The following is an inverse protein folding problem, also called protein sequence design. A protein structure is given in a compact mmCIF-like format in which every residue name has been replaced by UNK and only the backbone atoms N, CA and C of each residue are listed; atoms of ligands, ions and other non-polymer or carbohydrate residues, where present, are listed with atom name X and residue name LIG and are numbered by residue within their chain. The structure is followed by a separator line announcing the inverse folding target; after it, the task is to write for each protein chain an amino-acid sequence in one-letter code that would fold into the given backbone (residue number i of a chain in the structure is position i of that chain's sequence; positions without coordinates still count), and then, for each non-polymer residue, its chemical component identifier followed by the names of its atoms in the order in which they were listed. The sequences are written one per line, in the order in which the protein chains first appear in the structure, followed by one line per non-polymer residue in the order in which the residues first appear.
data_IF_863622752455
#
_entry.id   IF_863622752455
#
_cell.length_a   1.000
_cell.length_b   1.000
_cell.length_c   1.000
_cell.angle_alpha   90.00
_cell.angle_beta   90.00
_cell.angle_gamma   90.00
#
_symmetry.space_group_name_H-M   'P 1'
#
loop_
_entity.id
_entity.type
_entity.pdbx_description
1 polymer ?
#
# COMPACT_ATOMS: atom_id res chain seq x y z
N UNK A 1 2.65 -0.80 -25.42
CA UNK A 1 3.62 -1.65 -24.83
C UNK A 1 2.67 -3.13 -24.65
N UNK A 2 3.18 -4.12 -24.09
CA UNK A 2 2.99 -5.58 -23.92
C UNK A 2 3.86 -5.50 -22.65
N UNK A 3 2.91 -5.65 -21.62
CA UNK A 3 3.18 -6.12 -20.07
C UNK A 3 4.67 -6.80 -19.90
N UNK A 4 5.04 -7.70 -20.54
CA UNK A 4 6.35 -7.96 -20.77
C UNK A 4 7.43 -7.35 -21.28
N UNK A 5 7.04 -6.36 -21.90
CA UNK A 5 7.99 -5.34 -22.13
C UNK A 5 8.59 -4.66 -20.84
N UNK A 6 7.82 -4.09 -20.03
CA UNK A 6 7.85 -3.41 -18.58
C UNK A 6 8.30 -4.22 -17.72
N UNK A 7 8.05 -5.45 -17.51
CA UNK A 7 8.87 -5.98 -16.41
C UNK A 7 10.39 -6.66 -16.77
N UNK A 8 11.01 -6.50 -18.49
CA UNK A 8 12.09 -6.40 -18.92
C UNK A 8 12.52 -4.72 -18.51
N UNK A 9 12.07 -3.75 -18.43
CA UNK A 9 12.26 -2.66 -17.77
C UNK A 9 12.80 -2.54 -16.54
N UNK A 10 11.90 -3.23 -15.86
CA UNK A 10 12.28 -3.34 -14.20
C UNK A 10 13.61 -3.85 -14.05
N UNK A 11 14.07 -4.97 -14.96
CA UNK A 11 14.98 -5.89 -14.58
C UNK A 11 16.29 -4.94 -15.25
N UNK A 12 16.41 -4.24 -16.05
CA UNK A 12 17.18 -3.38 -16.93
C UNK A 12 17.09 -2.01 -15.93
N UNK A 13 16.20 -1.51 -15.19
CA UNK A 13 16.39 -0.58 -14.13
C UNK A 13 17.51 -0.70 -13.30
N UNK A 14 18.10 -2.24 -13.28
CA UNK A 14 18.93 -2.10 -12.09
C UNK A 14 19.91 -2.60 -13.18
N UNK A 15 20.11 -2.25 -13.94
CA UNK A 15 21.64 -2.70 -14.72
C UNK A 15 22.30 -0.87 -15.52
N UNK A 16 22.55 -0.13 -14.40
CA UNK A 16 22.85 0.99 -14.71
C UNK A 16 23.48 1.41 -16.33
N UNK A 17 24.30 0.54 -16.88
CA UNK A 17 24.73 0.41 -18.55
C UNK A 17 23.23 0.90 -19.59
N UNK A 18 22.30 0.14 -18.98
CA UNK A 18 21.27 0.16 -20.24
C UNK A 18 20.34 1.50 -19.88
N UNK A 19 20.86 2.50 -19.18
CA UNK A 19 20.71 4.19 -18.70
C UNK A 19 20.40 4.99 -19.64
N UNK A 20 21.32 4.72 -20.95
CA UNK A 20 21.47 5.63 -22.00
C UNK A 20 20.32 5.54 -22.88
N UNK A 21 20.05 4.06 -22.94
CA UNK A 21 18.72 3.56 -24.14
C UNK A 21 17.24 3.26 -23.28
N UNK A 22 17.57 3.73 -22.34
CA UNK A 22 16.07 3.83 -20.94
C UNK A 22 15.08 5.07 -21.57
N UNK A 23 16.58 6.31 -21.19
CA UNK A 23 15.91 7.42 -20.97
C UNK A 23 15.30 8.28 -22.31
N UNK A 24 15.55 7.33 -23.60
CA UNK A 24 15.24 7.58 -25.06
C UNK A 24 13.78 7.23 -24.81
N UNK A 25 12.68 6.39 -24.04
CA UNK A 25 11.70 6.44 -24.12
C UNK A 25 10.86 7.79 -23.75
N UNK A 26 8.93 7.32 -24.45
CA UNK A 26 8.24 8.55 -23.76
C UNK A 26 8.22 8.44 -22.92
N UNK A 27 7.64 9.53 -21.70
CA UNK A 27 7.37 10.11 -20.67
C UNK A 27 5.76 8.71 -20.34
N UNK A 28 5.67 8.96 -20.79
CA UNK A 28 4.08 7.81 -21.01
C UNK A 28 4.72 6.33 -20.47
N UNK A 29 5.72 6.17 -20.98
CA UNK A 29 5.91 5.10 -21.05
C UNK A 29 7.15 4.57 -19.24
N UNK A 30 7.10 5.60 -18.66
CA UNK A 30 7.81 5.66 -17.25
C UNK A 30 6.41 5.77 -16.50
N UNK A 31 5.06 6.35 -16.87
CA UNK A 31 3.79 6.34 -15.62
C UNK A 31 3.84 4.90 -15.40
N UNK A 32 3.19 4.41 -17.39
CA UNK A 32 3.02 3.26 -16.76
C UNK A 32 4.14 1.86 -16.33
N UNK A 33 5.42 1.96 -16.06
CA UNK A 33 6.08 1.42 -16.01
C UNK A 33 6.11 1.29 -14.08
N UNK A 34 5.86 2.86 -13.92
CA UNK A 34 6.01 3.35 -12.56
C UNK A 34 4.85 2.37 -11.79
N UNK A 35 3.14 2.81 -12.54
CA UNK A 35 2.22 2.04 -12.15
C UNK A 35 2.19 0.45 -12.16
N UNK A 36 3.17 -0.43 -13.04
CA UNK A 36 3.33 -2.03 -12.76
C UNK A 36 4.08 -1.64 -11.33
N UNK A 37 5.37 -0.86 -11.38
CA UNK A 37 6.14 -1.45 -10.32
C UNK A 37 5.31 -1.00 -8.87
N UNK A 38 4.79 -0.33 -8.77
CA UNK A 38 3.75 -0.12 -7.35
C UNK A 38 2.96 -1.83 -7.52
N UNK A 39 1.95 -1.40 -8.36
CA UNK A 39 1.18 -2.95 -8.37
C UNK A 39 2.09 -4.19 -7.93
N UNK A 40 3.33 -4.68 -8.55
CA UNK A 40 4.00 -5.39 -7.96
C UNK A 40 4.42 -5.39 -6.86
N UNK A 41 4.10 -4.36 -5.75
CA UNK A 41 5.34 -3.80 -4.91
C UNK A 41 4.24 -4.43 -3.70
N UNK A 42 3.01 -3.62 -4.01
CA UNK A 42 1.77 -3.96 -3.51
C UNK A 42 1.66 -5.88 -3.96
N UNK A 43 1.46 -6.42 -4.36
CA UNK A 43 1.59 -7.79 -4.32
C UNK A 43 2.44 -8.40 -3.80
N UNK A 44 3.78 -8.06 -3.39
CA UNK A 44 4.65 -8.46 -2.69
C UNK A 44 3.86 -7.92 -1.03
N UNK A 45 3.86 -7.18 -0.75
CA UNK A 45 3.42 -6.80 0.52
C UNK A 45 2.36 -7.52 0.91
N UNK A 46 1.43 -8.07 0.03
CA UNK A 46 0.51 -8.67 0.30
C UNK A 46 0.73 -10.09 1.25
N UNK A 47 2.00 -10.65 0.06
CA UNK A 47 2.34 -11.44 0.27
C UNK A 47 2.96 -11.70 1.26
N UNK A 48 3.66 -11.17 2.15
CA UNK A 48 4.74 -10.46 3.15
C UNK A 48 3.77 -10.67 4.20
N UNK A 49 2.41 -9.75 4.39
CA UNK A 49 1.76 -9.82 5.31
C UNK A 49 1.18 -11.51 5.81
N UNK A 50 1.19 -11.96 5.06
CA UNK A 50 0.72 -13.23 5.12
C UNK A 50 1.80 -14.32 6.23
N UNK A 51 2.80 -14.13 6.25
CA UNK A 51 3.56 -14.67 7.63
C UNK A 51 2.97 -13.67 8.87
N UNK A 52 3.36 -12.40 8.75
CA UNK A 52 2.84 -11.31 10.19
C UNK A 52 1.34 -11.76 10.39
N UNK A 53 0.16 -11.95 9.25
CA UNK A 53 -1.08 -12.16 9.80
C UNK A 53 -1.27 -13.53 10.67
N UNK A 54 -0.40 -14.79 10.71
CA UNK A 54 -0.43 -15.68 10.98
C UNK A 54 0.48 -15.30 12.53
N UNK A 55 1.29 -14.37 12.64
CA UNK A 55 1.73 -13.77 14.05
C UNK A 55 0.72 -13.01 14.71
N UNK A 56 0.18 -12.78 14.14
CA UNK A 56 -0.89 -11.72 14.71
C UNK A 56 -2.27 -12.37 15.55
N UNK A 57 -1.86 -13.69 15.42
CA UNK A 57 -3.14 -14.66 16.50
C UNK A 57 -2.99 -14.30 17.89
N UNK A 58 -0.95 -14.61 18.27
CA UNK A 58 -0.55 -15.02 19.13
C UNK A 58 -0.10 -13.39 19.73
N UNK A 59 -0.19 -12.35 18.76
CA UNK A 59 -0.07 -10.72 19.55
C UNK A 59 -1.10 -10.97 19.74
N UNK A 60 -2.19 -11.10 19.59
CA UNK A 60 -3.81 -10.28 19.76
C UNK A 60 -4.03 -11.03 20.76
N UNK A 61 -3.76 -12.41 21.49
CA UNK A 61 -3.78 -13.36 22.32
C UNK A 61 -2.85 -12.77 23.38
N UNK A 62 -1.71 -12.48 23.68
CA UNK A 62 -0.55 -11.76 24.29
C UNK A 62 -1.14 -10.37 24.70
N UNK A 63 -1.78 -9.73 23.88
CA UNK A 63 -2.23 -8.10 24.02
C UNK A 63 -3.44 -8.09 24.66
N UNK A 64 -4.39 -9.20 24.17
CA UNK A 64 -5.79 -9.25 24.80
C UNK A 64 -5.66 -9.35 26.49
N UNK A 65 -4.40 -10.47 26.51
CA UNK A 65 -4.09 -11.16 27.74
C UNK A 65 -4.58 -9.96 29.34
N UNK A 66 -3.69 -8.66 28.66
CA UNK A 66 -3.13 -7.89 29.26
C UNK A 66 -4.13 -6.75 29.51
N UNK A 67 -5.44 -6.34 28.69
CA UNK A 67 -6.47 -5.88 28.95
C UNK A 67 -7.71 -6.47 30.05
N UNK A 68 -7.32 -5.64 30.99
CA UNK A 68 -8.27 -6.16 32.57
C UNK A 68 -9.93 -5.70 32.00
N UNK A 69 -9.88 -4.70 31.31
CA UNK A 69 -11.21 -4.15 31.24
C UNK A 69 -11.26 -3.24 30.04
N UNK A 70 -12.39 -3.41 29.15
CA UNK A 70 -12.49 -2.92 28.00
C UNK A 70 -14.16 -2.43 27.86
N UNK A 71 -14.66 -1.24 28.63
CA UNK A 71 -16.05 -0.35 28.56
C UNK A 71 -16.49 0.19 27.26
N UNK A 72 -17.00 0.13 26.41
CA UNK A 72 -17.94 0.34 25.38
C UNK A 72 -19.33 1.01 25.64
N UNK A 73 -18.99 2.37 26.23
CA UNK A 73 -20.38 3.34 26.93
C UNK A 73 -20.86 3.74 25.14
N UNK A 74 -21.98 3.39 24.89
CA UNK A 74 -22.25 4.63 23.81
C UNK A 74 -23.74 4.68 24.35
N UNK A 75 -24.41 6.05 24.08
CA UNK A 75 -25.61 6.74 24.29
C UNK A 75 -26.42 7.07 23.02
N UNK A 76 -26.89 6.85 22.49
CA UNK A 76 -27.36 7.34 20.92
C UNK A 76 -28.52 7.84 21.01
N UNK A 77 -29.13 9.36 21.31
CA UNK A 77 -30.09 9.76 21.06
C UNK A 77 -29.98 10.55 19.78
N UNK A 78 -31.68 10.39 19.52
CA UNK A 78 -32.12 11.10 18.22
C UNK A 78 -33.25 11.57 18.24
N UNK A 79 -33.23 12.77 17.82
CA UNK A 79 -34.16 13.96 18.04
C UNK A 79 -35.15 13.38 17.35
N UNK A 80 -35.15 12.53 16.38
CA UNK A 80 -36.34 12.34 15.13
C UNK A 80 -36.60 10.81 14.99
N UNK A 81 -37.91 10.22 14.34
CA UNK A 81 -38.31 8.77 14.58
C UNK A 81 -37.22 8.40 13.78
N UNK A 82 -36.54 7.30 13.93
CA UNK A 82 -35.38 6.21 12.93
C UNK A 82 -36.47 5.79 12.42
N UNK A 83 -36.57 6.27 11.20
CA UNK A 83 -37.32 5.11 10.00
C UNK A 83 -36.31 4.29 9.58
N UNK A 84 -37.01 2.98 9.89
CA UNK A 84 -35.80 2.41 9.22
C UNK A 84 -36.63 1.62 7.55
N UNK A 85 -36.27 1.44 7.14
CA UNK A 85 -36.62 1.26 5.63
C UNK A 85 -37.35 0.65 5.48
N UNK A 86 -38.08 0.04 4.53
CA UNK A 86 -39.15 -1.27 4.79
C UNK A 86 -38.38 -2.33 4.18
N UNK A 87 -37.22 -2.36 3.82
CA UNK A 87 -36.61 -3.32 3.93
C UNK A 87 -35.05 -3.59 4.62
N UNK A 88 -34.99 -3.34 6.02
CA UNK A 88 -33.31 -3.08 6.52
C UNK A 88 -32.93 -4.18 6.43
N UNK A 89 -31.72 -3.98 5.79
CA UNK A 89 -30.47 -4.94 6.04
C UNK A 89 -30.19 -5.05 7.31
N UNK A 90 -29.94 -4.31 8.43
CA UNK A 90 -30.49 -4.31 9.71
C UNK A 90 -31.11 -4.14 10.25
N UNK A 91 -31.97 -5.17 11.33
CA UNK A 91 -32.97 -4.91 12.11
C UNK A 91 -32.69 -4.97 13.70
N UNK A 92 -33.04 -3.52 14.41
CA UNK A 92 -33.27 -3.62 15.76
C UNK A 92 -34.55 -4.19 15.92
N UNK A 93 -34.39 -5.11 16.99
CA UNK A 93 -35.68 -5.91 17.69
C UNK A 93 -35.57 -5.97 19.21
N UNK A 94 -36.38 -5.31 19.67
CA UNK A 94 -36.13 -5.15 21.34
C UNK A 94 -37.14 -6.32 21.77
N UNK A 95 -37.98 -7.10 21.26
CA UNK A 95 -38.75 -8.07 21.48
C UNK A 95 -38.31 -9.55 22.07
N UNK A 96 -38.62 -10.26 23.24
CA UNK A 96 -37.95 -11.33 23.41
C UNK A 96 -38.36 -12.42 22.34
N UNK A 97 -39.41 -12.30 21.19
CA UNK A 97 -39.64 -13.12 20.24
C UNK A 97 -39.51 -12.70 19.07
N UNK A 98 -38.15 -12.37 18.56
CA UNK A 98 -38.00 -11.45 17.33
C UNK A 98 -37.86 -12.97 16.70
N UNK A 99 -38.93 -13.27 15.64
CA UNK A 99 -38.63 -13.93 13.89
C UNK A 99 -37.68 -13.66 13.14
N UNK A 100 -36.71 -15.08 13.19
CA UNK A 100 -35.42 -14.83 12.51
C UNK A 100 -35.58 -14.34 11.29
N UNK A 101 -35.69 -13.30 10.25
CA UNK A 101 -35.34 -12.82 9.04
C UNK A 101 -34.04 -12.95 8.06
N UNK A 102 -33.98 -13.05 6.91
CA UNK A 102 -33.04 -12.78 5.89
C UNK A 102 -31.65 -12.28 6.06
N UNK A 103 -32.06 -11.07 7.20
CA UNK A 103 -31.26 -9.59 7.35
C UNK A 103 -30.82 -10.53 8.74
N UNK A 104 -29.89 -9.02 9.39
CA UNK A 104 -28.98 -9.37 10.31
C UNK A 104 -30.34 -8.72 11.39
N UNK A 105 -30.45 -9.59 12.43
CA UNK A 105 -30.81 -8.95 13.32
C UNK A 105 -30.32 -8.58 15.31
N UNK A 106 -30.47 -7.15 15.11
CA UNK A 106 -29.76 -6.91 16.59
C UNK A 106 -30.67 -7.44 17.59
N UNK A 107 -30.97 -8.37 18.73
CA UNK A 107 -31.66 -8.66 19.41
C UNK A 107 -31.11 -8.42 20.85
N UNK A 108 -32.37 -8.57 22.03
CA UNK A 108 -31.92 -8.16 23.50
C UNK A 108 -30.49 -9.13 23.90
N UNK A 109 -30.81 -10.41 23.69
CA UNK A 109 -29.87 -11.48 23.95
C UNK A 109 -28.45 -12.04 22.97
N UNK A 110 -28.20 -11.05 21.65
CA UNK A 110 -27.68 -11.28 21.00
C UNK A 110 -27.78 -10.95 19.49
N UNK A 111 -26.71 -11.07 18.79
CA UNK A 111 -26.85 -11.13 17.02
C UNK A 111 -26.85 -12.11 16.39
N UNK A 112 -28.43 -11.87 15.90
CA UNK A 112 -28.38 -13.06 15.09
C UNK A 112 -28.51 -12.83 13.54
N UNK A 113 -27.88 -13.81 12.91
CA UNK A 113 -27.56 -13.59 11.76
C UNK A 113 -27.47 -15.12 10.97
N UNK A 114 -27.65 -15.00 9.79
CA UNK A 114 -27.44 -15.70 8.75
C UNK A 114 -26.03 -16.07 7.79
N UNK A 115 -25.16 -16.88 8.79
CA UNK A 115 -23.79 -17.11 8.36
C UNK A 115 -23.40 -17.43 6.64
N UNK A 116 -24.15 -17.98 5.89
CA UNK A 116 -24.23 -17.97 4.40
C UNK A 116 -25.78 -17.77 3.85
N UNK A 117 -25.78 -17.69 2.51
CA UNK A 117 -27.29 -17.75 1.90
C UNK A 117 -27.90 -18.96 1.68
N UNK A 118 -27.37 -20.24 2.62
CA UNK A 118 -27.99 -21.39 2.27
C UNK A 118 -27.84 -22.44 3.49
N UNK A 119 -27.04 -21.74 4.53
CA UNK A 119 -26.96 -22.39 6.36
C UNK A 119 -26.74 -22.03 7.54
N UNK A 120 -28.16 -22.28 7.72
CA UNK A 120 -27.83 -22.27 9.08
C UNK A 120 -28.06 -21.28 9.98
N UNK A 121 -29.23 -20.65 10.96
CA UNK A 121 -28.86 -19.29 11.91
C UNK A 121 -28.05 -19.27 13.15
N UNK A 122 -27.12 -18.64 12.99
CA UNK A 122 -25.71 -18.18 14.22
C UNK A 122 -26.61 -17.37 14.56
N UNK A 123 -26.43 -17.91 16.35
CA UNK A 123 -26.58 -16.15 17.11
C UNK A 123 -25.41 -15.85 18.16
N UNK A 124 -24.72 -14.79 18.02
CA UNK A 124 -23.95 -14.26 18.81
C UNK A 124 -24.30 -13.86 19.78
N UNK A 125 -24.10 -14.54 21.11
CA UNK A 125 -24.66 -14.06 22.50
C UNK A 125 -23.83 -12.80 23.01
N UNK A 126 -24.39 -11.31 23.34
CA UNK A 126 -23.82 -10.08 24.12
C UNK A 126 -23.37 -10.81 24.70
N UNK A 127 -23.24 -11.99 26.32
CA UNK A 127 -23.15 -12.65 27.20
C UNK A 127 -21.52 -13.14 26.75
N UNK A 128 -20.93 -13.30 25.64
CA UNK A 128 -19.90 -13.92 24.57
C UNK A 128 -19.19 -12.99 24.77
N UNK A 129 -19.09 -11.51 25.07
CA UNK A 129 -18.53 -10.27 24.82
C UNK A 129 -18.35 -9.25 25.85
N UNK A 130 -19.10 -10.01 27.04
CA UNK A 130 -18.49 -8.97 28.19
C UNK A 130 -17.40 -9.61 28.99
N UNK A 131 -16.57 -11.03 28.76
CA UNK A 131 -15.33 -11.47 29.03
C UNK A 131 -14.50 -11.09 27.78
N UNK A 132 -13.70 -10.13 27.27
CA UNK A 132 -12.55 -10.37 26.88
C UNK A 132 -11.00 -10.98 27.09
N UNK A 133 -10.82 -11.41 28.75
CA UNK A 133 -9.95 -11.73 28.69
C UNK A 133 -9.75 -13.21 28.94
N UNK A 134 -11.05 -13.76 28.70
CA UNK A 134 -10.84 -14.98 27.70
C UNK A 134 -12.05 -15.47 26.69
N UNK A 135 -11.88 -14.98 25.28
CA UNK A 135 -12.85 -14.58 24.62
C UNK A 135 -13.22 -15.79 23.93
N UNK A 136 -14.27 -16.24 23.90
CA UNK A 136 -14.96 -17.29 23.21
C UNK A 136 -14.69 -17.18 21.37
N UNK A 137 -14.52 -18.57 20.79
CA UNK A 137 -14.47 -18.44 19.74
C UNK A 137 -14.92 -17.69 18.61
N UNK A 138 -16.29 -17.67 18.98
CA UNK A 138 -17.08 -16.61 18.38
C UNK A 138 -16.62 -14.58 18.23
N UNK A 139 -16.44 -14.11 19.87
CA UNK A 139 -15.54 -12.90 19.99
C UNK A 139 -14.08 -13.31 19.02
N UNK A 140 -13.60 -14.04 19.18
CA UNK A 140 -12.11 -14.35 18.19
C UNK A 140 -12.15 -14.10 16.36
N UNK A 141 -13.77 -15.05 16.13
CA UNK A 141 -13.93 -15.12 14.67
C UNK A 141 -14.98 -13.40 14.65
N UNK A 142 -15.31 -12.81 15.33
CA UNK A 142 -15.80 -11.32 14.83
C UNK A 142 -14.37 -10.47 14.70
N UNK A 143 -13.67 -11.01 15.52
CA UNK A 143 -12.05 -9.79 15.63
C UNK A 143 -11.36 -10.39 14.48
N UNK A 144 -11.19 -11.83 14.15
CA UNK A 144 -10.83 -11.65 12.50
C UNK A 144 -11.53 -10.76 11.10
N UNK A 145 -12.62 -10.87 11.47
CA UNK A 145 -13.99 -10.71 10.30
C UNK A 145 -13.90 -9.22 9.98
N UNK A 146 -13.84 -8.48 11.80
CA UNK A 146 -13.70 -6.83 11.05
C UNK A 146 -11.94 -6.79 10.70
N UNK A 147 -10.82 -7.39 11.29
CA UNK A 147 -9.41 -7.29 10.90
C UNK A 147 -9.23 -7.87 9.04
N UNK A 148 -9.94 -8.91 8.82
CA UNK A 148 -10.12 -8.86 7.27
C UNK A 148 -11.31 -7.84 6.42
N UNK A 149 -11.88 -7.15 7.10
CA UNK A 149 -12.96 -5.93 6.34
C UNK A 149 -11.95 -4.65 6.14
N UNK A 150 -11.15 -4.21 7.43
CA UNK A 150 -10.02 -3.37 7.59
C UNK A 150 -8.73 -3.02 6.70
N UNK A 151 -8.84 -4.63 6.34
CA UNK A 151 -7.27 -4.79 5.81
C UNK A 151 -7.22 -4.34 4.91
N UNK A 152 -7.97 -4.00 3.82
CA UNK A 152 -7.66 -3.25 2.30
C UNK A 152 -7.69 -1.99 2.05
N UNK A 153 -8.75 -1.54 3.39
CA UNK A 153 -8.42 -0.16 3.91
C UNK A 153 -6.96 0.40 4.20
N UNK A 154 -6.51 -0.31 5.32
CA UNK A 154 -5.12 -0.36 6.22
C UNK A 154 -4.39 -0.28 5.06
N UNK A 155 -3.80 -0.79 4.02
CA UNK A 155 -3.46 -1.47 2.38
C UNK A 155 -3.04 -0.26 1.78
N UNK A 156 -4.40 0.07 1.35
CA UNK A 156 -4.78 1.25 0.51
C UNK A 156 -4.01 2.49 1.44
N UNK A 157 -4.26 3.07 2.49
CA UNK A 157 -3.46 3.84 3.37
C UNK A 157 -2.46 4.01 3.48
N UNK A 158 -1.70 2.91 3.59
CA UNK A 158 -0.43 3.01 3.72
C UNK A 158 0.11 2.83 2.38
N UNK A 159 -0.18 2.28 1.60
CA UNK A 159 0.43 2.76 -0.02
C UNK A 159 0.95 3.95 -0.38
N UNK A 160 -0.88 4.84 0.04
CA UNK A 160 -0.96 6.18 0.00
C UNK A 160 0.20 6.69 0.48
N UNK A 161 0.64 6.37 1.79
CA UNK A 161 1.55 7.07 2.75
C UNK A 161 3.18 6.89 2.09
N UNK A 162 3.23 6.03 1.76
CA UNK A 162 4.83 5.46 0.95
C UNK A 162 4.46 6.15 -0.32
N UNK A 163 3.80 6.19 -1.42
CA UNK A 163 3.51 6.71 -2.46
C UNK A 163 4.34 8.85 -2.14
N UNK A 164 3.65 9.12 -1.20
CA UNK A 164 3.76 10.25 -0.86
C UNK A 164 5.43 10.51 -0.55
N UNK A 165 5.47 9.91 0.31
CA UNK A 165 7.04 9.75 0.96
C UNK A 165 8.12 9.44 -0.47
N UNK A 166 7.75 8.49 -1.35
CA UNK A 166 8.84 8.44 -2.58
C UNK A 166 8.55 9.59 -3.72
N UNK A 167 7.43 10.05 -3.82
CA UNK A 167 7.24 11.28 -4.43
C UNK A 167 8.09 12.48 -3.87
N UNK A 168 8.32 12.61 -2.83
CA UNK A 168 9.38 13.87 -1.97
C UNK A 168 10.35 13.56 -2.14
N UNK A 169 10.92 11.98 -2.29
CA UNK A 169 12.56 11.56 -2.27
C UNK A 169 13.08 11.73 -3.86
N UNK A 170 11.94 11.44 -4.45
CA UNK A 170 12.05 11.54 -6.14
C UNK A 170 12.29 12.96 -6.17
N UNK A 171 11.29 14.17 -5.58
CA UNK A 171 11.69 15.25 -6.25
C UNK A 171 12.70 15.98 -5.30
N UNK A 172 13.47 15.76 -4.85
CA UNK A 172 14.58 16.23 -3.70
C UNK A 172 15.35 15.48 -4.81
N UNK A 173 15.72 14.26 -5.63
CA UNK A 173 16.91 13.71 -6.07
C UNK A 173 16.76 14.26 -7.39
N UNK A 174 15.47 14.70 -7.84
CA UNK A 174 15.56 15.42 -9.65
C UNK A 174 16.32 16.81 -8.96
N UNK A 175 15.67 17.34 -8.16
CA UNK A 175 16.56 19.10 -8.05
C UNK A 175 17.94 18.74 -7.82
N UNK A 176 18.24 17.70 -6.92
CA UNK A 176 19.64 17.55 -6.37
C UNK A 176 20.25 16.96 -8.02
N UNK A 177 20.10 16.30 -8.65
CA UNK A 177 20.49 15.30 -10.03
C UNK A 177 20.78 16.50 -10.64
N UNK A 178 20.12 17.27 -11.01
CA UNK A 178 19.81 18.84 -12.28
C UNK A 178 20.64 19.48 -11.78
N UNK A 179 21.08 19.73 -10.58
CA UNK A 179 22.18 21.36 -9.66
C UNK A 179 23.75 20.31 -9.89
N UNK A 180 23.50 19.53 -9.10
CA UNK A 180 25.04 18.69 -8.74
C UNK A 180 25.78 18.90 -9.78
N UNK A 181 25.05 18.34 -11.62
CA UNK A 181 26.33 17.84 -12.34
C UNK A 181 26.56 19.66 -13.40
N UNK A 182 25.71 20.52 -12.40
CA UNK A 182 26.36 21.74 -13.16
C UNK A 182 27.18 22.72 -12.52
N UNK A 183 27.35 22.38 -11.16
CA UNK A 183 28.68 22.86 -10.32
C UNK A 183 29.60 22.10 -10.66
N UNK A 184 29.77 20.93 -11.57
CA UNK A 184 31.14 20.08 -11.67
C UNK A 184 30.95 20.50 -12.83
N UNK A 185 30.71 21.43 -13.65
CA UNK A 185 30.77 21.37 -15.16
C UNK A 185 30.69 20.47 -16.23
N UNK A 186 29.79 19.63 -15.80
CA UNK A 186 29.02 18.67 -16.52
C UNK A 186 27.44 18.97 -17.48
N UNK A 187 26.94 18.34 -17.86
CA UNK A 187 25.27 18.91 -18.56
C UNK A 187 24.61 17.46 -18.51
N UNK A 188 23.70 17.44 -17.80
CA UNK A 188 22.43 16.63 -17.70
C UNK A 188 20.91 17.36 -18.27
N UNK A 189 20.30 17.17 -19.22
CA UNK A 189 18.79 17.55 -19.13
C UNK A 189 18.18 16.75 -18.00
N UNK A 190 17.30 17.95 -17.68
CA UNK A 190 16.64 17.88 -16.57
C UNK A 190 15.70 16.77 -17.02
N UNK A 191 15.08 16.33 -17.74
CA UNK A 191 13.99 15.17 -18.64
C UNK A 191 14.85 14.31 -18.47
N UNK A 192 15.87 14.00 -18.55
CA UNK A 192 16.91 12.27 -18.67
C UNK A 192 16.66 11.94 -17.36
N UNK A 193 17.69 13.24 -16.11
CA UNK A 193 17.73 12.95 -14.61
C UNK A 193 16.48 12.76 -14.30
N UNK A 194 15.14 13.54 -14.36
CA UNK A 194 13.95 13.04 -14.19
C UNK A 194 13.62 11.58 -14.54
N UNK A 195 13.60 11.35 -15.46
CA UNK A 195 13.51 9.55 -16.19
C UNK A 195 14.45 8.65 -15.25
N UNK A 196 15.99 8.97 -15.32
CA UNK A 196 16.51 8.05 -14.16
C UNK A 196 15.83 8.35 -12.61
N UNK A 197 15.05 9.52 -11.96
CA UNK A 197 14.97 8.98 -11.27
C UNK A 197 13.35 8.50 -11.12
N UNK A 198 12.85 8.13 -11.74
CA UNK A 198 11.51 6.89 -11.75
C UNK A 198 12.29 5.75 -12.34
N UNK A 199 13.75 5.54 -13.04
CA UNK A 199 13.87 4.41 -12.84
C UNK A 199 14.59 3.72 -11.56
N UNK A 200 15.21 4.64 -10.88
CA UNK A 200 15.76 4.34 -9.51
C UNK A 200 14.72 3.43 -8.18
N UNK A 201 13.52 4.15 -8.33
CA UNK A 201 12.38 4.20 -7.21
C UNK A 201 11.82 2.63 -7.53
N UNK A 202 11.68 1.89 -8.16
CA UNK A 202 11.79 0.28 -8.00
C UNK A 202 12.53 -0.30 -6.77
N UNK A 203 14.04 0.22 -6.15
CA UNK A 203 14.29 -0.14 -5.19
C UNK A 203 14.00 0.88 -3.93
N UNK A 204 13.57 1.48 -3.87
CA UNK A 204 12.56 1.93 -2.66
C UNK A 204 11.28 1.15 -2.55
N UNK A 205 10.62 1.29 -3.45
CA UNK A 205 9.10 0.50 -3.24
C UNK A 205 9.46 -0.66 -3.25
N UNK A 206 9.96 -1.63 -3.51
CA UNK A 206 10.32 -3.16 -3.41
C UNK A 206 10.80 -3.38 -1.95
N UNK A 207 11.53 -2.28 -1.33
CA UNK A 207 12.23 -2.63 -0.04
C UNK A 207 11.57 -1.88 1.04
N UNK A 208 10.92 -0.57 0.68
CA UNK A 208 9.73 -0.08 2.26
C UNK A 208 8.37 -0.60 1.72
N UNK A 209 8.01 -1.01 0.37
CA UNK A 209 6.90 -1.60 0.71
C UNK A 209 6.29 -2.77 0.58
N UNK A 210 7.38 -3.60 0.13
CA UNK A 210 7.60 -5.14 -0.66
C UNK A 210 7.88 -5.85 1.45
N UNK A 211 8.82 -4.94 1.74
CA UNK A 211 9.82 -6.09 3.08
C UNK A 211 9.38 -5.17 4.62
N UNK A 212 8.51 -4.23 3.94
CA UNK A 212 8.25 -4.07 5.36
C UNK A 212 7.31 -4.53 6.65
N UNK A 213 6.70 -5.65 6.55
CA UNK A 213 5.89 -6.25 6.98
C UNK A 213 7.33 -7.49 7.96
N UNK A 214 8.38 -7.90 7.13
CA UNK A 214 9.25 -8.37 7.57
C UNK A 214 9.85 -7.66 8.27
N UNK A 215 10.76 -6.34 7.83
CA UNK A 215 11.85 -6.02 8.68
C UNK A 215 11.73 -4.41 7.72
N UNK A 216 11.75 -3.35 8.45
CA UNK A 216 11.72 -1.80 8.31
C UNK A 216 12.90 -0.82 7.63
N UNK A 217 13.24 -1.65 6.50
CA UNK A 217 14.93 -1.42 5.99
C UNK A 217 14.74 -0.04 5.28
N UNK A 218 14.15 0.92 5.70
CA UNK A 218 13.79 2.38 5.11
C UNK A 218 15.29 2.45 4.75
N UNK A 219 16.56 2.89 5.26
CA UNK A 219 17.47 3.39 4.74
C UNK A 219 18.27 2.53 3.68
N UNK A 220 17.85 1.36 3.72
CA UNK A 220 18.46 0.58 2.56
C UNK A 220 17.80 1.02 1.36
N UNK A 221 16.63 1.16 1.35
CA UNK A 221 16.01 1.55 0.12
C UNK A 221 16.16 2.99 -0.17
N UNK A 222 16.35 3.65 0.25
CA UNK A 222 16.99 5.24 0.21
C UNK A 222 18.45 4.99 -0.15
N UNK A 223 19.39 4.33 0.55
CA UNK A 223 20.23 3.97 0.16
C UNK A 223 20.67 3.45 -1.65
N UNK A 224 20.23 2.02 -1.95
CA UNK A 224 20.18 1.63 -2.85
C UNK A 224 19.42 2.52 -4.25
N UNK A 225 18.63 3.53 -3.94
CA UNK A 225 18.17 4.37 -4.78
C UNK A 225 18.78 5.10 -4.84
N UNK A 226 19.65 5.72 -4.17
CA UNK A 226 20.60 6.67 -4.34
C UNK A 226 21.90 6.93 -5.23
N UNK A 227 22.17 5.12 -4.83
CA UNK A 227 23.18 4.87 -5.67
C UNK A 227 23.27 4.50 -6.94
N UNK A 228 21.54 4.11 -7.29
CA UNK A 228 21.33 3.74 -8.71
C UNK A 228 21.31 5.23 -9.36
N UNK A 229 20.29 6.30 -8.52
CA UNK A 229 20.13 7.15 -9.54
C UNK A 229 21.27 8.08 -9.50
N UNK A 230 22.57 8.11 -8.96
CA UNK A 230 24.14 9.02 -9.19
C UNK A 230 24.51 8.17 -10.09
N UNK A 231 24.61 6.66 -10.12
CA UNK A 231 25.47 5.93 -11.39
C UNK A 231 24.89 6.61 -12.45
N UNK A 232 23.41 6.59 -12.98
CA UNK A 232 22.21 6.86 -13.75
C UNK A 232 22.77 8.14 -14.50
N UNK A 233 22.83 9.53 -13.43
CA UNK A 233 22.95 11.07 -13.85
C UNK A 233 24.45 10.63 -14.39
N UNK A 234 25.41 10.37 -13.98
CA UNK A 234 26.73 10.17 -14.22
C UNK A 234 27.29 9.71 -15.46
N UNK A 235 25.94 8.41 -15.80
CA UNK A 235 26.18 8.03 -16.89
C UNK A 235 25.43 8.75 -18.15
N UNK A 236 24.64 9.39 -18.08
CA UNK A 236 24.20 10.30 -19.23
C UNK A 236 24.44 11.79 -18.87
N UNK A 237 25.08 12.13 -18.64
CA UNK A 237 25.78 13.40 -18.54
C UNK A 237 27.18 13.78 -19.43
N UNK A 238 27.16 14.47 -20.37
CA UNK A 238 28.22 14.90 -21.11
C UNK A 238 29.16 16.23 -20.53
N UNK A 239 30.30 15.89 -20.73
CA UNK A 239 31.17 17.14 -20.66
C UNK A 239 30.59 18.41 -21.05
N UNK A 240 30.86 19.53 -20.53
CA UNK A 240 30.39 20.58 -21.45
C UNK A 240 31.45 21.56 -22.31
N UNK A 241 31.29 20.91 -23.28
CA UNK A 241 31.89 21.17 -24.87
C UNK A 241 31.32 20.23 -25.53
N UNK A 242 31.26 19.31 -25.50
CA UNK A 242 30.95 17.70 -26.80
C UNK A 242 29.30 18.04 -27.31
N UNK A 243 28.69 18.86 -26.50
CA UNK A 243 27.21 19.02 -27.15
C UNK A 243 27.39 19.44 -28.84
N UNK A 244 28.27 20.72 -28.21
CA UNK A 244 28.60 21.50 -30.03
C UNK A 244 28.70 21.15 -31.05
N UNK A 245 29.71 19.99 -30.68
CA UNK A 245 30.41 18.95 -31.87
C UNK A 245 29.41 18.12 -32.78
N UNK A 246 28.59 17.43 -31.72
CA UNK A 246 27.38 17.00 -31.90
C UNK A 246 26.31 17.66 -33.36
N UNK A 247 25.58 18.54 -33.21
CA UNK A 247 24.93 19.25 -33.56
C UNK A 247 25.54 19.56 -35.15
N UNK A 248 26.68 20.12 -35.20
CA UNK A 248 27.32 20.44 -36.15
C UNK A 248 27.64 19.05 -37.20
N UNK A 249 27.93 17.99 -37.34
CA UNK A 249 28.00 16.71 -38.09
C UNK A 249 26.36 15.98 -38.34
N UNK A 250 25.40 16.79 -37.43
CA UNK A 250 24.39 15.72 -38.13
C UNK A 250 23.41 16.88 -38.70
N UNK A 251 23.73 18.29 -39.04
CA UNK A 251 23.51 19.24 -40.06
C UNK A 251 23.98 18.90 -41.70
N UNK A 252 25.19 17.75 -41.65
CA UNK A 252 25.72 17.65 -42.45
C UNK A 252 25.70 16.69 -43.64
N UNK A 253 24.50 15.84 -43.34
CA UNK A 253 23.62 14.92 -43.97
C UNK A 253 22.15 14.92 -44.04
#
# INVERSE_FOLDING_TARGET
MRTNEYLFMLVKAYNPNQYNKLVERSIGDYASFLSITVLLAILIFIGALLPSAYMLSDDLDERLSSVDTLTIDGTIATDSPVILLDHPLVRIDSAANTTPSRTITIANDGLIYRKYLFFGERTLRWDSFKDLSNPSDDAKAMMHAIAAFLLPSIVFWFTVFVLIEVMIIYGIMVAVGTLAPKIVGFHAPASSVAKIGVLSLPSILFIDLGLYPIAPLFWWGFALTTVYFLIGVVMISEPKGASHSRKRSSDKN
#
